data_IF_875869488386
#
_entry.id   IF_875869488386
#
_cell.length_a   1.000
_cell.length_b   1.000
_cell.length_c   1.000
_cell.angle_alpha   90.00
_cell.angle_beta   90.00
_cell.angle_gamma   90.00
#
_symmetry.space_group_name_H-M   'P 1'
#
loop_
_entity.id
_entity.type
_entity.pdbx_description
1 polymer ?
#
# COMPACT_ATOMS: atom_id res chain seq x y z
N UNK A 1 2.17 -0.21 17.95
CA UNK A 1 1.83 -0.96 17.00
C UNK A 1 2.38 -0.07 16.09
N UNK A 2 3.73 -0.68 15.15
CA UNK A 2 4.62 -0.65 13.81
C UNK A 2 3.90 -0.05 12.70
N UNK A 3 2.84 -1.28 12.78
CA UNK A 3 1.59 -1.21 11.07
C UNK A 3 0.90 0.38 11.21
N UNK A 4 0.30 0.50 12.43
CA UNK A 4 -0.07 1.58 12.70
C UNK A 4 0.48 3.14 12.32
N UNK A 5 1.76 3.00 12.82
CA UNK A 5 3.12 3.99 12.90
C UNK A 5 3.56 4.03 11.11
N UNK A 6 3.74 3.00 10.69
CA UNK A 6 3.67 3.13 8.99
C UNK A 6 2.48 3.55 8.27
N UNK A 7 1.49 3.36 8.44
CA UNK A 7 0.15 3.94 7.55
C UNK A 7 0.35 5.53 8.06
N UNK A 8 0.63 5.99 9.28
CA UNK A 8 0.41 7.22 9.67
C UNK A 8 1.80 8.38 8.66
N UNK A 9 2.91 7.52 8.90
CA UNK A 9 3.86 8.33 8.32
C UNK A 9 3.69 8.31 6.77
N UNK A 10 3.18 7.10 6.34
CA UNK A 10 3.00 7.11 4.94
C UNK A 10 1.95 7.93 4.46
N UNK A 11 1.24 8.16 5.18
CA UNK A 11 0.24 8.98 4.67
C UNK A 11 0.39 10.35 4.90
N UNK A 12 0.92 10.94 6.03
CA UNK A 12 1.94 12.23 6.00
C UNK A 12 2.75 12.98 5.50
N UNK A 13 3.94 11.63 4.72
CA UNK A 13 4.92 11.41 4.25
C UNK A 13 4.80 11.32 2.81
N UNK A 14 3.94 10.81 2.39
CA UNK A 14 3.99 10.30 1.42
C UNK A 14 4.92 8.46 1.34
N UNK A 15 4.76 8.18 -0.19
CA UNK A 15 5.17 6.92 -0.17
C UNK A 15 6.70 6.93 -0.62
N UNK A 16 7.06 8.43 -0.49
CA UNK A 16 8.30 8.73 -1.31
C UNK A 16 9.41 8.83 0.10
N UNK A 17 8.51 9.35 0.72
CA UNK A 17 9.51 9.14 2.73
C UNK A 17 10.05 8.03 3.04
N UNK A 18 9.46 6.97 2.22
CA UNK A 18 10.01 5.55 2.90
C UNK A 18 11.36 5.25 2.48
N UNK A 19 12.51 4.65 2.62
CA UNK A 19 13.76 4.31 1.48
C UNK A 19 13.71 3.30 0.53
N UNK A 20 14.39 3.53 -0.30
CA UNK A 20 13.75 2.88 -1.66
C UNK A 20 13.98 1.17 -1.19
N UNK A 21 15.11 0.68 -1.02
CA UNK A 21 15.45 -0.52 -0.75
C UNK A 21 14.02 -0.70 0.25
N UNK A 22 13.64 -0.58 1.22
CA UNK A 22 12.46 -0.63 1.83
C UNK A 22 11.11 -1.13 1.21
N UNK A 23 10.74 -0.19 0.43
CA UNK A 23 9.54 -0.12 -0.58
C UNK A 23 9.91 -1.69 -1.57
N UNK A 24 11.26 -1.62 -2.26
CA UNK A 24 11.61 -2.88 -3.09
C UNK A 24 11.15 -4.35 -2.74
N UNK A 25 12.17 -4.43 -1.41
CA UNK A 25 11.32 -5.57 -0.16
C UNK A 25 10.02 -5.96 0.27
N UNK A 26 9.22 -4.90 -0.14
CA UNK A 26 7.87 -4.82 0.40
C UNK A 26 7.39 -5.21 -1.12
N UNK A 27 7.55 -4.83 -1.77
CA UNK A 27 6.64 -4.48 -3.00
C UNK A 27 6.05 -5.87 -3.37
N UNK A 28 6.43 -7.39 -3.39
CA UNK A 28 5.72 -8.48 -3.52
C UNK A 28 4.85 -8.61 -2.85
N UNK A 29 3.83 -9.06 -2.68
CA UNK A 29 3.46 -9.41 -2.09
C UNK A 29 3.19 -11.50 -1.87
N UNK A 30 3.11 -11.33 -0.93
CA UNK A 30 3.75 -13.16 -0.26
C UNK A 30 2.60 -14.36 -0.24
N UNK A 31 1.49 -13.19 -0.49
CA UNK A 31 -0.06 -14.20 -0.20
C UNK A 31 -0.60 -14.64 1.00
N UNK A 32 0.11 -14.59 2.24
CA UNK A 32 -0.32 -14.98 3.48
C UNK A 32 -2.11 -15.13 3.73
N UNK A 33 -2.70 -13.65 3.75
CA UNK A 33 -3.94 -13.63 3.85
C UNK A 33 -4.56 -13.85 2.73
N UNK A 34 -3.77 -13.71 1.37
CA UNK A 34 -4.68 -13.37 0.30
C UNK A 34 -3.73 -14.45 -0.99
N UNK A 35 -4.07 -15.89 -1.12
CA UNK A 35 -3.41 -16.15 -1.83
C UNK A 35 -3.76 -15.83 -3.39
N UNK A 36 -4.45 -15.11 -3.95
CA UNK A 36 -4.50 -14.51 -5.14
C UNK A 36 -4.28 -13.36 -5.31
N UNK A 37 -3.08 -12.69 -4.37
CA UNK A 37 -2.46 -11.56 -4.48
C UNK A 37 -0.98 -12.19 -4.84
N UNK A 38 -0.72 -13.18 -4.18
CA UNK A 38 0.58 -13.78 -4.29
C UNK A 38 1.56 -13.04 -5.21
N UNK A 39 2.66 -12.30 -5.41
CA UNK A 39 3.05 -12.06 -6.63
C UNK A 39 3.18 -10.44 -7.28
N UNK A 40 1.91 -10.10 -6.38
CA UNK A 40 1.71 -8.76 -7.08
C UNK A 40 2.26 -7.40 -6.25
N UNK A 41 2.66 -6.84 -7.15
CA UNK A 41 3.07 -5.33 -6.67
C UNK A 41 2.21 -4.58 -5.84
N UNK A 42 2.40 -4.35 -4.21
CA UNK A 42 1.80 -3.62 -3.28
C UNK A 42 1.30 -2.11 -4.00
N UNK A 43 2.48 -1.19 -4.67
CA UNK A 43 2.23 -0.25 -4.83
C UNK A 43 0.93 0.26 -6.28
N UNK A 44 1.39 -1.00 -6.92
CA UNK A 44 0.41 -0.73 -8.46
C UNK A 44 -0.82 -1.31 -7.99
N UNK A 45 -1.03 -2.08 -7.04
CA UNK A 45 -2.20 -2.74 -6.11
C UNK A 45 -2.86 -1.39 -5.47
N UNK A 46 -2.25 -0.47 -4.94
CA UNK A 46 -2.60 0.48 -4.42
C UNK A 46 -3.11 1.81 -5.08
N UNK A 47 -2.56 1.63 -6.26
CA UNK A 47 -2.65 2.45 -7.23
C UNK A 47 -3.88 2.17 -8.10
N UNK A 48 -3.71 0.51 -8.06
CA UNK A 48 -5.66 0.49 -8.72
C UNK A 48 -6.36 0.44 -7.56
N UNK A 49 -6.63 0.41 -6.60
CA UNK A 49 -7.20 0.87 -5.37
C UNK A 49 -7.71 2.21 -5.17
N UNK A 50 -6.78 2.89 -5.69
CA UNK A 50 -6.98 4.30 -5.93
C UNK A 50 -7.71 4.99 -6.78
N UNK A 51 -7.56 4.28 -7.68
CA UNK A 51 -7.95 4.75 -9.12
C UNK A 51 -9.88 3.91 -9.15
N UNK A 52 -10.20 2.83 -8.32
CA UNK A 52 -11.54 2.11 -8.24
C UNK A 52 -11.84 2.97 -6.84
N UNK A 53 -11.55 4.02 -6.46
CA UNK A 53 -12.37 4.77 -5.24
C UNK A 53 -13.92 5.12 -5.42
N UNK A 54 -14.89 4.54 -5.12
CA UNK A 54 -15.87 4.81 -4.78
C UNK A 54 -15.90 6.30 -4.83
N UNK A 55 -16.84 7.50 -5.35
CA UNK A 55 -17.08 8.91 -5.08
C UNK A 55 -17.27 9.03 -3.81
N UNK A 56 -16.98 9.86 -3.14
CA UNK A 56 -17.10 9.71 -1.26
C UNK A 56 -18.71 10.20 -1.21
N UNK A 57 -19.47 9.69 -0.59
CA UNK A 57 -20.73 9.85 -0.31
C UNK A 57 -21.24 11.52 0.02
N UNK A 58 -21.69 12.42 -0.92
CA UNK A 58 -21.77 13.86 -1.25
C UNK A 58 -22.62 14.11 0.27
N UNK A 59 -21.89 14.85 0.75
CA UNK A 59 -22.26 16.16 1.96
C UNK A 59 -23.45 16.50 1.56
#
# INVERSE_FOLDING_TARGET
APALAGALTGALGGGEAVPASWREACRTLSGCVLPRLTGTDLVELAGLLEAARPAPPGG
#
